data_IF_977446071989
#
_entry.id   IF_977446071989
#
_cell.length_a   1.000
_cell.length_b   1.000
_cell.length_c   1.000
_cell.angle_alpha   90.00
_cell.angle_beta   90.00
_cell.angle_gamma   90.00
#
_symmetry.space_group_name_H-M   'P 1'
#
loop_
_entity.id
_entity.type
_entity.pdbx_description
1 polymer ?
#
# COMPACT_ATOMS: atom_id res chain seq x y z
N UNK A 1 -47.72 -48.59 4.94
CA UNK A 1 -46.64 -48.40 4.50
C UNK A 1 -46.52 -47.10 3.83
N UNK A 2 -46.39 -46.30 4.48
CA UNK A 2 -46.94 -44.80 4.53
C UNK A 2 -46.25 -43.39 5.22
N UNK A 3 -45.36 -43.98 6.58
CA UNK A 3 -44.81 -42.89 6.71
C UNK A 3 -43.37 -42.32 5.87
N UNK A 4 -42.64 -43.53 5.16
CA UNK A 4 -41.29 -43.32 5.28
C UNK A 4 -41.45 -42.15 3.68
N UNK A 5 -42.41 -42.15 3.00
CA UNK A 5 -42.70 -41.27 1.74
C UNK A 5 -43.61 -39.46 1.78
N UNK A 6 -43.73 -39.37 3.26
CA UNK A 6 -43.82 -38.33 3.71
C UNK A 6 -42.74 -37.47 3.82
N UNK A 7 -41.78 -38.10 4.82
CA UNK A 7 -40.67 -37.35 5.09
C UNK A 7 -39.73 -37.14 3.72
N UNK A 8 -39.25 -37.97 3.06
CA UNK A 8 -38.53 -37.47 2.10
C UNK A 8 -39.17 -36.55 1.16
N UNK A 9 -40.37 -35.94 1.27
CA UNK A 9 -41.03 -34.87 0.56
C UNK A 9 -41.02 -33.73 0.83
N UNK A 10 -41.50 -33.79 2.51
CA UNK A 10 -40.68 -32.58 3.32
C UNK A 10 -38.98 -32.09 2.92
N UNK A 11 -38.21 -33.02 3.56
CA UNK A 11 -37.02 -33.27 2.82
C UNK A 11 -36.68 -32.16 1.97
N UNK A 12 -37.28 -32.97 0.87
CA UNK A 12 -37.07 -32.07 -0.56
C UNK A 12 -37.47 -30.98 -0.75
N UNK A 13 -38.80 -30.12 0.00
CA UNK A 13 -39.31 -28.74 -0.39
C UNK A 13 -38.62 -28.04 0.82
N UNK A 14 -38.07 -28.30 1.69
CA UNK A 14 -37.29 -28.06 2.16
C UNK A 14 -35.84 -27.43 1.75
N UNK A 15 -34.87 -28.36 1.08
CA UNK A 15 -33.94 -27.95 0.41
C UNK A 15 -34.25 -27.15 -0.58
N UNK A 16 -35.18 -27.60 -1.24
CA UNK A 16 -35.77 -26.34 -2.71
C UNK A 16 -36.08 -25.40 -2.21
N UNK A 17 -36.85 -25.04 -1.29
CA UNK A 17 -36.83 -23.74 -0.44
C UNK A 17 -35.70 -23.03 0.12
N UNK A 18 -34.69 -23.56 0.61
CA UNK A 18 -33.52 -23.12 0.91
C UNK A 18 -32.51 -22.53 -0.32
N UNK A 19 -32.63 -23.36 -1.45
CA UNK A 19 -32.22 -23.19 -2.70
C UNK A 19 -32.93 -21.80 -3.22
N UNK A 20 -33.88 -21.76 -3.06
CA UNK A 20 -34.57 -20.90 -3.51
C UNK A 20 -34.50 -19.08 -2.36
N UNK A 21 -34.43 -19.50 -1.66
CA UNK A 21 -34.10 -18.29 -0.92
C UNK A 21 -32.81 -17.94 -0.88
N UNK A 22 -31.76 -18.73 -1.07
CA UNK A 22 -30.26 -18.46 -1.18
C UNK A 22 -30.32 -17.73 -2.40
N UNK A 23 -30.94 -18.02 -3.67
CA UNK A 23 -30.76 -17.92 -5.02
C UNK A 23 -31.68 -16.58 -4.87
N UNK A 24 -32.35 -16.26 -4.31
CA UNK A 24 -33.53 -14.82 -3.89
C UNK A 24 -33.00 -14.15 -3.76
N UNK A 25 -31.75 -13.80 -2.93
CA UNK A 25 -31.06 -12.95 -2.41
C UNK A 25 -30.39 -12.04 -2.82
N UNK A 26 -30.76 -10.99 -3.41
CA UNK A 26 -29.45 -9.93 -3.76
C UNK A 26 -28.91 -9.61 -3.39
N UNK A 27 -28.49 -9.78 -1.62
CA UNK A 27 -27.61 -8.89 -0.76
C UNK A 27 -26.29 -9.94 -0.34
N UNK A 28 -26.38 -11.19 -0.77
CA UNK A 28 -25.36 -11.58 -0.87
C UNK A 28 -24.07 -11.33 -1.40
N UNK A 29 -24.15 -11.39 -2.66
CA UNK A 29 -23.07 -11.27 -3.72
C UNK A 29 -22.17 -9.92 -3.58
N UNK A 30 -23.38 -9.12 -3.58
CA UNK A 30 -23.00 -7.65 -3.39
C UNK A 30 -22.12 -7.60 -1.65
N UNK A 31 -22.43 -7.91 -0.88
CA UNK A 31 -22.17 -8.20 0.76
C UNK A 31 -20.70 -8.95 0.65
N UNK A 32 -20.73 -10.02 -0.06
CA UNK A 32 -19.31 -10.52 -0.06
C UNK A 32 -18.31 -9.76 -0.81
N UNK A 33 -18.38 -8.84 -2.39
CA UNK A 33 -18.23 -8.41 -2.97
C UNK A 33 -17.55 -7.07 -2.15
N UNK A 34 -17.97 -5.93 -1.24
CA UNK A 34 -18.26 -5.00 -0.70
C UNK A 34 -16.94 -5.30 0.63
N UNK A 35 -16.72 -6.69 0.96
CA UNK A 35 -16.11 -7.33 2.08
C UNK A 35 -14.89 -7.18 1.69
N UNK A 36 -14.89 -7.71 0.53
CA UNK A 36 -13.18 -8.41 -0.64
C UNK A 36 -12.50 -6.85 -0.72
N UNK A 37 -13.50 -6.41 -1.37
CA UNK A 37 -12.96 -4.74 -1.68
C UNK A 37 -12.37 -3.95 -0.47
N UNK A 38 -13.43 -3.86 0.66
CA UNK A 38 -12.57 -3.74 2.67
C UNK A 38 -11.59 -4.39 2.59
N UNK A 39 -11.26 -5.65 2.09
CA UNK A 39 -10.57 -6.49 2.90
C UNK A 39 -8.67 -6.14 1.63
N UNK A 40 -8.95 -5.54 0.53
CA UNK A 40 -8.17 -5.27 -0.47
C UNK A 40 -7.46 -3.81 0.24
N UNK A 41 -8.88 -2.98 0.47
CA UNK A 41 -7.77 -1.52 1.36
C UNK A 41 -6.88 -1.93 2.21
N UNK A 42 -7.47 -2.63 3.26
CA UNK A 42 -6.96 -3.05 4.40
C UNK A 42 -5.66 -3.63 3.95
N UNK A 43 -5.27 -4.44 3.05
CA UNK A 43 -4.36 -4.98 2.77
C UNK A 43 -3.11 -4.24 1.87
N UNK A 44 -3.78 -3.34 1.25
CA UNK A 44 -3.05 -1.80 1.12
C UNK A 44 -2.18 -0.98 1.74
N UNK A 45 -3.07 -0.72 3.22
CA UNK A 45 -2.68 -0.04 3.77
C UNK A 45 -1.65 -0.87 4.72
N UNK A 46 -1.82 -2.63 5.04
CA UNK A 46 -0.89 -2.96 5.60
C UNK A 46 0.46 -2.97 4.92
N UNK A 47 0.23 -3.30 3.46
CA UNK A 47 2.00 -3.26 2.58
C UNK A 47 2.18 -2.06 2.62
N UNK A 48 2.16 -0.68 2.59
CA UNK A 48 2.27 0.51 2.92
C UNK A 48 2.96 0.60 4.12
N UNK A 49 2.51 0.34 5.39
CA UNK A 49 2.45 0.70 6.44
C UNK A 49 3.70 -0.24 6.96
N UNK A 50 3.49 -1.13 7.17
CA UNK A 50 4.35 -2.08 7.94
C UNK A 50 5.49 -2.77 7.35
N UNK A 51 5.69 -3.18 6.37
CA UNK A 51 6.73 -3.26 5.81
C UNK A 51 7.78 -2.80 5.52
N UNK A 52 7.61 -1.33 5.47
CA UNK A 52 9.13 -0.18 6.32
C UNK A 52 9.37 -0.48 7.48
N UNK A 53 8.90 -1.02 8.38
CA UNK A 53 9.61 -1.17 9.72
C UNK A 53 10.50 -2.77 9.70
N UNK A 54 10.43 -3.64 8.82
CA UNK A 54 10.61 -4.70 8.53
C UNK A 54 11.91 -4.86 7.80
N UNK A 55 11.68 -3.76 6.33
CA UNK A 55 12.76 -3.47 5.39
C UNK A 55 13.76 -2.75 5.28
N UNK A 56 13.59 -1.47 6.45
CA UNK A 56 14.60 -0.75 6.89
C UNK A 56 15.60 -0.90 7.00
N UNK A 57 15.46 -2.06 8.40
CA UNK A 57 16.44 -2.75 8.88
C UNK A 57 16.97 -3.99 8.65
N UNK A 58 16.85 -4.53 7.32
CA UNK A 58 16.92 -5.38 6.87
C UNK A 58 17.67 -5.03 5.69
N UNK A 59 17.74 -3.58 4.90
CA UNK A 59 18.18 -2.96 3.94
C UNK A 59 19.21 -2.51 4.19
N UNK A 60 19.31 -1.66 5.38
CA UNK A 60 20.43 -1.20 6.50
C UNK A 60 21.51 -2.31 6.74
N UNK A 61 21.47 -3.78 7.14
CA UNK A 61 22.32 -4.68 7.35
C UNK A 61 22.94 -5.56 6.19
N UNK A 62 21.51 -5.82 5.68
CA UNK A 62 22.17 -6.69 4.44
C UNK A 62 20.91 -6.14 3.13
N UNK A 63 21.69 -5.55 2.26
CA UNK A 63 21.27 -4.63 1.35
C UNK A 63 21.17 -5.95 0.50
N UNK A 64 21.96 -6.77 -0.16
CA UNK A 64 21.93 -7.79 -0.90
C UNK A 64 20.50 -8.50 -0.62
N UNK A 65 20.18 -9.01 0.65
CA UNK A 65 19.41 -10.11 1.44
C UNK A 65 17.73 -9.08 0.52
N UNK A 66 17.70 -7.75 1.22
CA UNK A 66 16.44 -7.21 0.91
C UNK A 66 16.40 -6.99 -0.62
N UNK A 67 17.18 -7.14 -1.40
CA UNK A 67 16.66 -6.74 -3.19
C UNK A 67 16.64 -8.49 -3.53
N UNK A 68 17.23 -9.86 -3.17
CA UNK A 68 16.64 -10.75 -3.11
C UNK A 68 15.40 -11.09 -2.91
N UNK A 69 14.42 -10.38 -1.66
CA UNK A 69 13.56 -10.86 -1.23
C UNK A 69 12.15 -10.41 -2.31
N UNK A 70 13.15 -9.21 -3.33
CA UNK A 70 12.13 -8.87 -4.12
C UNK A 70 11.36 -9.90 -4.81
N UNK A 71 13.05 -10.87 -5.51
CA UNK A 71 12.51 -12.18 -6.28
C UNK A 71 11.64 -13.55 -5.51
N UNK A 72 11.52 -13.25 -3.91
CA UNK A 72 10.69 -13.95 -3.42
C UNK A 72 8.91 -13.18 -3.50
N UNK A 73 9.24 -12.17 -3.45
CA UNK A 73 7.53 -11.34 -3.51
C UNK A 73 7.12 -11.63 -4.50
N UNK A 74 7.82 -11.49 -5.84
CA UNK A 74 7.62 -11.76 -7.23
C UNK A 74 7.22 -13.28 -7.72
N UNK A 75 8.07 -14.40 -6.93
CA UNK A 75 7.84 -15.76 -7.26
C UNK A 75 6.60 -16.22 -6.01
N UNK A 76 6.12 -15.78 -5.08
CA UNK A 76 5.03 -15.66 -4.42
C UNK A 76 3.79 -14.97 -5.08
N UNK A 77 3.96 -13.64 -5.87
CA UNK A 77 2.92 -13.42 -6.18
C UNK A 77 2.47 -14.15 -7.65
N UNK A 78 3.22 -14.52 -8.16
CA UNK A 78 2.71 -15.37 -9.43
C UNK A 78 1.92 -16.55 -9.34
N UNK A 79 2.66 -17.52 -7.93
CA UNK A 79 1.98 -18.13 -7.24
C UNK A 79 0.75 -18.19 -7.01
N UNK A 80 0.33 -17.21 -5.92
CA UNK A 80 -1.14 -16.70 -5.72
C UNK A 80 -1.60 -16.43 -7.05
N UNK A 81 -1.19 -15.48 -8.26
CA UNK A 81 -1.80 -15.65 -9.37
C UNK A 81 -2.18 -16.83 -10.46
N UNK A 82 -1.61 -17.92 -10.05
CA UNK A 82 -1.74 -19.34 -10.56
C UNK A 82 -3.45 -19.28 -10.42
N UNK A 83 -4.19 -19.12 -9.44
CA UNK A 83 -5.26 -19.54 -8.87
C UNK A 83 -6.52 -18.65 -8.88
N UNK A 84 -7.41 -18.71 -9.48
CA UNK A 84 -8.55 -17.84 -9.37
C UNK A 84 -8.79 -16.98 -8.03
N UNK A 85 -8.85 -18.02 -7.09
CA UNK A 85 -9.49 -17.43 -6.06
C UNK A 85 -8.23 -16.65 -4.99
N UNK A 86 -7.34 -16.87 -5.02
CA UNK A 86 -6.20 -15.96 -4.53
C UNK A 86 -5.42 -14.77 -5.66
N UNK A 87 -5.60 -15.19 -6.65
CA UNK A 87 -5.51 -13.99 -7.76
C UNK A 87 -5.60 -12.61 -7.42
N UNK A 88 -6.13 -12.24 -6.74
CA UNK A 88 -6.34 -10.30 -6.24
C UNK A 88 -5.21 -10.86 -5.08
N UNK A 89 -4.71 -11.16 -4.59
CA UNK A 89 -3.79 -11.50 -3.11
C UNK A 89 -2.43 -11.43 -4.26
N UNK A 90 -2.18 -11.85 -5.22
CA UNK A 90 -0.85 -12.34 -5.64
C UNK A 90 -0.87 -11.05 -6.34
N UNK A 91 -1.76 -10.39 -7.24
CA UNK A 91 -1.82 -9.25 -8.01
C UNK A 91 -1.45 -7.85 -7.20
N UNK A 92 -1.92 -7.92 -5.68
CA UNK A 92 -1.20 -6.83 -5.33
C UNK A 92 -0.17 -6.98 -4.42
N UNK A 93 0.23 -7.74 -4.18
CA UNK A 93 1.67 -8.62 -3.95
C UNK A 93 2.29 -8.21 -5.03
N UNK A 94 2.17 -8.29 -6.07
CA UNK A 94 2.89 -7.97 -7.46
C UNK A 94 3.21 -6.36 -7.87
N UNK A 95 2.28 -5.73 -7.50
CA UNK A 95 2.12 -4.33 -7.32
C UNK A 95 3.15 -4.09 -6.45
N UNK A 96 3.30 -3.94 -4.81
CA UNK A 96 4.07 -4.14 -4.07
C UNK A 96 4.95 -4.62 -4.24
N UNK A 97 5.53 -5.68 -4.92
CA UNK A 97 6.91 -5.81 -5.14
C UNK A 97 8.24 -4.93 -6.30
N UNK A 98 7.07 -4.17 -6.90
CA UNK A 98 8.01 -2.82 -7.34
C UNK A 98 8.38 -1.89 -6.15
N UNK A 99 7.21 -1.50 -5.55
CA UNK A 99 7.63 -0.89 -4.30
C UNK A 99 9.13 -1.15 -3.41
N UNK A 100 8.78 -2.46 -2.91
CA UNK A 100 10.13 -3.36 -2.23
C UNK A 100 11.39 -3.30 -3.20
N UNK A 101 11.29 -3.28 -4.54
CA UNK A 101 12.35 -3.31 -5.55
C UNK A 101 12.58 -1.68 -5.04
N UNK A 102 12.12 -1.11 -5.45
CA UNK A 102 12.98 0.08 -5.39
C UNK A 102 13.10 0.73 -4.02
N UNK A 103 12.91 0.47 -2.71
CA UNK A 103 13.08 0.52 -1.52
C UNK A 103 14.34 -0.14 -0.89
N UNK A 104 14.44 -1.66 -1.82
CA UNK A 104 15.63 -2.18 -1.74
C UNK A 104 16.50 -0.83 -2.12
N UNK A 105 17.03 -1.41 -3.45
CA UNK A 105 17.85 -0.01 -4.05
C UNK A 105 17.91 0.85 -3.79
N UNK A 106 17.54 1.99 -3.37
CA UNK A 106 17.42 3.28 -2.65
C UNK A 106 17.99 3.16 -1.55
N UNK A 107 17.32 2.41 -0.32
CA UNK A 107 18.02 2.84 0.70
C UNK A 107 19.25 1.74 0.99
N UNK A 108 19.53 0.70 0.26
CA UNK A 108 20.42 -0.01 0.13
C UNK A 108 21.87 0.99 -0.49
N UNK A 109 21.66 1.53 -1.96
CA UNK A 109 22.70 1.59 -2.38
C UNK A 109 22.64 3.38 -2.92
N UNK A 110 21.76 3.83 -2.58
CA UNK A 110 21.14 5.32 -3.01
C UNK A 110 20.90 6.68 -2.01
N UNK A 111 20.75 6.18 -0.96
CA UNK A 111 20.17 6.78 0.06
C UNK A 111 20.98 8.17 0.67
N UNK A 112 22.04 8.10 0.43
CA UNK A 112 22.93 9.48 0.37
C UNK A 112 22.59 10.51 -0.08
N UNK A 113 21.97 10.65 -1.35
CA UNK A 113 21.30 11.93 -2.20
C UNK A 113 20.01 11.88 -1.84
N UNK A 114 19.10 12.74 -1.50
CA UNK A 114 17.59 12.23 -1.49
C UNK A 114 16.78 12.63 -2.91
N UNK A 115 17.59 13.26 -3.70
CA UNK A 115 16.73 13.42 -5.04
C UNK A 115 16.91 12.32 -6.34
N UNK A 116 17.62 10.89 -5.37
CA UNK A 116 17.39 9.70 -5.88
C UNK A 116 16.17 9.06 -6.09
N UNK A 117 15.27 9.29 -4.66
CA UNK A 117 14.53 8.79 -4.24
C UNK A 117 13.47 8.40 -5.48
N UNK A 118 12.88 9.06 -5.78
CA UNK A 118 11.86 9.28 -6.74
C UNK A 118 12.06 8.81 -8.07
N UNK A 119 13.60 8.85 -8.61
CA UNK A 119 13.50 8.11 -10.35
C UNK A 119 13.74 6.48 -9.74
N UNK A 120 14.65 6.31 -8.48
CA UNK A 120 14.42 4.98 -8.23
C UNK A 120 12.84 4.16 -7.99
N UNK A 121 11.95 5.00 -7.28
CA UNK A 121 11.14 4.42 -6.91
C UNK A 121 10.04 4.44 -8.48
N UNK A 122 10.21 5.03 -9.30
CA UNK A 122 9.82 5.34 -10.98
C UNK A 122 10.06 4.04 -11.48
N UNK A 123 10.77 3.33 -11.03
CA UNK A 123 11.53 2.32 -12.33
C UNK A 123 10.43 1.19 -12.50
N UNK A 124 9.49 0.83 -11.85
CA UNK A 124 8.14 0.04 -12.06
C UNK A 124 7.19 0.66 -13.29
N UNK A 125 7.65 1.93 -12.94
CA UNK A 125 6.37 2.97 -13.86
C UNK A 125 5.92 2.39 -14.76
N UNK A 126 6.95 2.11 -15.65
CA UNK A 126 6.99 1.59 -17.73
C UNK A 126 6.05 0.26 -17.27
N UNK A 127 6.35 -0.35 -16.54
CA UNK A 127 5.82 -1.61 -16.32
C UNK A 127 4.51 -1.85 -16.34
N UNK A 128 4.23 -1.09 -14.98
CA UNK A 128 2.75 -0.56 -14.24
C UNK A 128 1.85 -0.18 -15.34
N UNK A 129 2.22 0.83 -16.05
CA UNK A 129 1.97 1.35 -17.50
C UNK A 129 1.60 0.64 -18.45
N UNK A 130 2.19 -0.49 -18.81
CA UNK A 130 2.25 -1.35 -20.15
C UNK A 130 0.56 -2.62 -19.75
N UNK A 131 1.32 -2.95 -18.52
CA UNK A 131 0.33 -4.19 -17.37
C UNK A 131 -1.29 -3.44 -17.62
N UNK A 132 -1.25 -2.08 -17.47
CA UNK A 132 -2.49 -1.25 -17.28
C UNK A 132 -3.41 -1.44 -18.50
N UNK A 133 -2.31 -0.99 -19.94
CA UNK A 133 -2.85 -0.68 -21.36
C UNK A 133 -3.38 -2.11 -21.54
N UNK A 134 -2.63 -3.38 -20.82
CA UNK A 134 -2.87 -4.57 -21.50
C UNK A 134 -4.05 -5.35 -20.60
N UNK A 135 -4.66 -4.43 -19.74
CA UNK A 135 -6.07 -4.73 -18.45
C UNK A 135 -5.56 -5.61 -17.87
N UNK A 136 -4.10 -6.05 -17.10
CA UNK A 136 -3.42 -6.96 -16.93
C UNK A 136 -2.58 -6.84 -15.33
N UNK A 137 -3.21 -7.75 -14.09
CA UNK A 137 -2.47 -7.09 -12.68
C UNK A 137 -3.26 -5.50 -12.42
N UNK A 138 -4.69 -5.27 -12.52
CA UNK A 138 -4.88 -3.92 -12.09
C UNK A 138 -5.11 -3.54 -11.02
N UNK A 139 -4.83 -4.52 -9.53
CA UNK A 139 -4.91 -4.17 -8.62
C UNK A 139 -4.07 -3.66 -8.00
N UNK A 140 -2.76 -4.68 -8.03
CA UNK A 140 -1.24 -4.50 -7.98
C UNK A 140 -0.54 -3.24 -8.52
N UNK A 141 -0.83 -2.62 -9.94
CA UNK A 141 -0.56 -1.68 -10.31
C UNK A 141 -1.22 -0.26 -10.24
N UNK A 142 -2.45 -0.29 -9.39
CA UNK A 142 -3.08 0.94 -9.11
C UNK A 142 -2.38 0.84 -7.79
N UNK A 143 -2.37 -0.18 -6.93
CA UNK A 143 -1.82 -0.06 -5.78
C UNK A 143 -0.56 0.50 -5.74
N UNK A 144 0.26 0.31 -6.66
CA UNK A 144 1.83 0.71 -7.08
C UNK A 144 1.81 2.03 -7.18
N UNK A 145 0.88 2.43 -8.18
CA UNK A 145 0.44 4.13 -8.82
C UNK A 145 0.15 4.65 -7.54
N UNK A 146 -0.91 4.02 -6.86
CA UNK A 146 -1.12 5.26 -5.53
C UNK A 146 0.27 5.24 -4.16
N UNK A 147 1.40 4.24 -4.06
CA UNK A 147 2.19 4.89 -3.43
C UNK A 147 3.56 5.62 -4.31
N UNK A 148 3.31 5.29 -5.21
CA UNK A 148 4.54 6.05 -6.02
C UNK A 148 3.84 7.79 -6.02
N UNK A 149 2.45 7.96 -5.81
CA UNK A 149 1.96 9.00 -5.72
C UNK A 149 2.18 9.66 -4.45
N UNK A 150 1.73 9.02 -3.34
CA UNK A 150 2.23 9.47 -1.94
C UNK A 150 3.89 9.84 -2.06
N UNK A 151 4.42 8.91 -2.83
CA UNK A 151 6.35 9.33 -2.58
C UNK A 151 6.53 10.26 -2.91
N UNK A 152 5.60 10.81 -4.22
CA UNK A 152 5.83 11.38 -4.86
C UNK A 152 5.37 13.19 -4.24
N UNK A 153 4.32 13.23 -3.58
CA UNK A 153 3.94 14.19 -3.12
C UNK A 153 4.63 14.28 -1.53
N UNK A 154 5.10 13.44 -0.96
CA UNK A 154 5.99 14.05 0.29
C UNK A 154 7.27 14.06 -0.19
N UNK A 155 7.89 13.59 -1.07
CA UNK A 155 9.17 13.95 -1.86
C UNK A 155 9.04 15.81 -2.16
N UNK A 156 7.57 16.07 -2.84
CA UNK A 156 7.61 17.35 -3.15
C UNK A 156 7.53 18.57 -2.00
N UNK A 157 6.85 17.68 -0.88
CA UNK A 157 6.80 18.50 0.29
C UNK A 157 7.90 18.75 0.94
N UNK A 158 8.84 18.03 0.93
CA UNK A 158 10.60 17.39 1.44
C UNK A 158 11.74 18.51 1.22
N UNK A 159 11.24 18.68 -0.26
CA UNK A 159 11.93 19.99 -1.09
C UNK A 159 11.25 20.97 -0.94
N UNK A 160 10.07 21.55 -1.28
CA UNK A 160 9.77 22.83 -1.00
C UNK A 160 9.98 23.38 0.86
N UNK A 161 9.75 22.56 1.50
CA UNK A 161 9.45 22.33 3.50
C UNK A 161 11.64 22.72 3.67
N UNK A 162 12.32 22.58 2.46
CA UNK A 162 13.94 22.48 2.82
C UNK A 162 13.98 21.30 3.99
N UNK A 163 13.35 20.11 4.07
CA UNK A 163 13.91 18.95 4.53
C UNK A 163 14.92 18.32 4.55
N UNK A 164 15.39 18.43 2.61
CA UNK A 164 16.53 17.47 1.89
C UNK A 164 17.96 17.84 3.01
N UNK A 165 18.23 18.89 3.28
CA UNK A 165 19.55 19.02 4.23
C UNK A 165 19.74 18.31 5.36
N UNK A 166 18.51 17.80 6.35
CA UNK A 166 18.19 17.22 7.37
C UNK A 166 18.18 15.72 7.07
N UNK A 167 17.43 15.13 5.98
CA UNK A 167 17.52 14.18 5.24
C UNK A 167 19.47 13.09 5.26
N UNK A 168 19.98 14.03 4.54
CA UNK A 168 21.42 13.78 4.37
C UNK A 168 22.10 13.96 5.33
N UNK A 169 21.72 14.51 6.50
CA UNK A 169 22.69 14.21 7.98
C UNK A 169 22.22 12.89 8.87
N UNK A 170 20.79 12.38 8.29
CA UNK A 170 20.39 11.72 9.42
C UNK A 170 21.36 10.63 8.66
N UNK A 171 21.74 10.39 6.95
CA UNK A 171 21.82 9.35 6.32
C UNK A 171 23.30 9.08 7.10
N UNK A 172 24.24 10.16 7.74
CA UNK A 172 25.44 9.97 7.97
C UNK A 172 25.82 9.68 9.53
N UNK A 173 24.58 10.44 9.82
CA UNK A 173 24.88 10.72 11.40
C UNK A 173 24.48 9.16 12.32
N UNK A 174 25.42 9.40 13.11
CA UNK A 174 25.43 8.31 14.22
C UNK A 174 24.52 7.94 15.23
N UNK A 175 23.77 6.94 16.34
CA UNK A 175 22.41 7.23 16.50
C UNK A 175 22.61 7.84 17.39
N UNK A 176 23.52 8.53 18.22
CA UNK A 176 23.31 9.19 19.43
C UNK A 176 22.89 11.05 18.35
N UNK A 177 23.44 11.19 17.78
CA UNK A 177 23.16 12.81 16.61
C UNK A 177 21.91 12.69 15.62
N UNK A 178 21.24 11.32 15.74
CA UNK A 178 20.22 11.29 15.17
C UNK A 178 19.01 11.87 15.54
N UNK A 179 18.66 11.79 16.97
CA UNK A 179 17.85 12.42 17.50
C UNK A 179 17.76 13.89 17.77
N UNK A 180 18.68 14.52 17.81
CA UNK A 180 18.89 16.01 17.55
C UNK A 180 18.60 16.40 16.02
N UNK A 181 19.05 15.96 15.02
CA UNK A 181 18.73 15.85 13.45
C UNK A 181 17.24 15.58 13.19
N UNK A 182 16.34 15.08 14.00
CA UNK A 182 14.67 15.13 13.70
C UNK A 182 14.19 16.07 14.63
N UNK A 183 14.82 16.44 15.97
CA UNK A 183 14.50 17.40 16.45
C UNK A 183 14.11 18.96 15.96
N UNK A 184 15.51 19.16 14.83
CA UNK A 184 15.87 20.54 13.70
C UNK A 184 15.17 20.01 12.45
N UNK A 185 14.81 19.28 12.14
CA UNK A 185 13.61 18.76 10.86
C UNK A 185 12.34 19.05 11.44
N UNK A 186 11.92 18.65 12.80
CA UNK A 186 10.80 19.21 13.26
C UNK A 186 10.28 20.77 13.60
N UNK A 187 11.51 21.59 13.63
CA UNK A 187 11.25 22.99 13.76
C UNK A 187 11.53 23.54 12.91
N UNK A 188 12.16 22.70 11.74
CA UNK A 188 11.42 23.14 10.61
C UNK A 188 10.57 22.72 9.82
N UNK A 189 9.44 21.71 10.03
CA UNK A 189 8.08 21.33 9.42
C UNK A 189 7.42 22.37 10.54
N UNK A 190 7.37 22.93 11.79
CA UNK A 190 6.56 23.84 12.85
C UNK A 190 6.70 25.18 12.33
N UNK A 191 7.45 25.18 11.55
CA UNK A 191 7.16 27.03 10.71
C UNK A 191 6.14 26.96 9.85
N UNK A 192 5.30 28.52 9.78
CA UNK A 192 4.09 28.57 9.39
C UNK A 192 4.55 27.95 7.54
N UNK A 193 5.76 27.93 7.22
CA UNK A 193 5.77 27.40 5.88
C UNK A 193 5.57 26.32 5.32
N UNK A 194 6.60 24.93 6.36
CA UNK A 194 6.42 24.06 6.98
C UNK A 194 5.12 23.48 7.01
N UNK A 195 4.26 23.94 7.75
CA UNK A 195 3.17 23.78 8.47
C UNK A 195 2.04 24.14 7.32
N UNK A 196 1.93 25.47 6.33
CA UNK A 196 1.21 25.49 5.30
C UNK A 196 1.35 24.59 4.52
N UNK A 197 2.26 23.94 4.23
CA UNK A 197 2.57 22.83 3.02
C UNK A 197 2.05 21.46 3.39
N UNK A 198 2.33 21.22 4.74
CA UNK A 198 2.07 20.01 5.58
C UNK A 198 0.15 20.04 5.29
N UNK A 199 -0.24 20.45 5.47
CA UNK A 199 -1.93 20.79 5.64
C UNK A 199 -2.28 20.30 4.36
N UNK A 200 -1.37 21.52 3.06
CA UNK A 200 -1.68 21.04 1.56
C UNK A 200 -1.80 19.75 1.51
N UNK A 201 -0.32 19.19 1.95
CA UNK A 201 -0.18 17.79 1.32
C UNK A 201 -1.28 16.90 1.82
N UNK A 202 -1.38 17.01 2.96
CA UNK A 202 -2.67 16.20 4.07
C UNK A 202 -4.15 16.33 3.07
N UNK A 203 -4.11 17.55 2.80
CA UNK A 203 -5.43 17.27 1.84
C UNK A 203 -5.93 16.74 1.02
N UNK A 204 -4.24 17.16 0.27
CA UNK A 204 -4.43 16.41 -1.15
C UNK A 204 -4.35 15.15 -0.86
N UNK A 205 -3.79 14.46 -0.61
CA UNK A 205 -3.73 12.79 0.15
C UNK A 205 -4.95 12.28 0.90
N UNK A 206 -5.39 13.05 1.30
CA UNK A 206 -6.39 12.75 1.82
C UNK A 206 -8.28 13.02 1.22
N UNK A 207 -7.78 13.85 0.07
CA UNK A 207 -8.76 14.30 -0.77
C UNK A 207 -8.74 13.01 -2.05
N UNK A 208 -7.79 12.94 -2.80
CA UNK A 208 -7.56 11.83 -3.33
C UNK A 208 -7.76 10.51 -3.06
N UNK A 209 -7.64 9.97 -2.12
CA UNK A 209 -7.53 8.70 -1.39
C UNK A 209 -8.99 8.45 -1.13
N UNK A 210 -9.60 9.46 -0.13
CA UNK A 210 -11.20 9.06 0.12
C UNK A 210 -12.18 9.27 -1.30
N UNK A 211 -12.12 9.94 -2.43
CA UNK A 211 -12.48 10.04 -3.52
C UNK A 211 -11.86 8.51 -4.27
N UNK A 212 -11.01 8.42 -4.21
CA UNK A 212 -10.75 6.61 -5.08
C UNK A 212 -11.45 5.74 -4.10
N UNK A 213 -12.06 6.00 -2.61
CA UNK A 213 -12.79 4.81 -1.77
C UNK A 213 -14.25 5.09 -2.11
N UNK A 214 -14.79 6.03 -3.39
CA UNK A 214 -15.95 6.32 -4.00
C UNK A 214 -16.37 5.39 -5.16
N UNK A 215 -14.97 4.75 -5.42
CA UNK A 215 -15.63 4.13 -7.25
C UNK A 215 -15.53 2.38 -6.63
N UNK A 216 -16.50 1.41 -7.12
CA UNK A 216 -16.96 0.20 -6.78
C UNK A 216 -15.64 -0.46 -7.54
N UNK A 217 -15.07 -0.20 -7.52
CA UNK A 217 -13.93 -1.54 -8.26
C UNK A 217 -12.43 -1.46 -7.33
N UNK A 218 -11.93 -3.38 -6.77
CA UNK A 218 -11.25 -3.16 -6.03
C UNK A 218 -9.90 -2.67 -6.33
N UNK A 219 -9.38 -2.07 -7.30
CA UNK A 219 -7.98 -1.19 -7.54
C UNK A 219 -8.57 0.07 -7.32
N UNK A 220 -9.26 0.62 -7.42
CA UNK A 220 -9.13 2.17 -6.55
C UNK A 220 -9.19 1.94 -4.93
N UNK A 221 -9.78 0.90 -4.27
CA UNK A 221 -9.94 0.85 -3.01
C UNK A 221 -7.87 0.53 -2.89
N UNK A 222 -7.54 -0.37 -3.94
CA UNK A 222 -5.74 -0.46 -3.64
C UNK A 222 -5.13 0.53 -3.84
N UNK A 223 -5.57 1.19 -4.53
CA UNK A 223 -5.10 2.21 -5.01
C UNK A 223 -4.96 3.86 -3.02
N UNK A 224 -6.53 3.90 -3.14
CA UNK A 224 -6.92 4.41 -2.02
C UNK A 224 -6.38 4.22 -0.05
N UNK A 225 -6.07 2.93 -0.59
CA UNK A 225 -4.92 2.39 0.45
C UNK A 225 -4.17 2.73 0.63
N UNK A 226 -3.61 2.77 -0.52
CA UNK A 226 -1.63 3.47 -0.61
C UNK A 226 -1.77 4.44 -0.27
N UNK A 227 -2.39 5.17 -0.87
CA UNK A 227 -2.26 6.91 -0.76
C UNK A 227 -2.39 7.33 0.83
N UNK A 228 -3.44 6.77 1.43
CA UNK A 228 -4.15 7.24 2.47
C UNK A 228 -3.36 6.36 3.44
N UNK A 229 -2.29 5.74 3.51
CA UNK A 229 -1.42 4.88 4.35
C UNK A 229 -0.36 6.18 3.93
N UNK A 230 0.22 6.70 3.47
CA UNK A 230 1.29 7.60 3.34
C UNK A 230 1.48 8.80 4.44
N UNK A 231 -0.49 9.27 4.89
CA UNK A 231 -0.68 10.57 5.66
C UNK A 231 0.02 9.46 7.08
N UNK A 232 -0.71 8.06 7.22
CA UNK A 232 -0.16 7.09 8.68
C UNK A 232 1.36 7.03 8.81
N UNK A 233 1.85 6.42 7.70
CA UNK A 233 3.34 6.70 7.97
C UNK A 233 4.53 8.22 8.32
N UNK A 234 3.60 9.20 7.12
CA UNK A 234 4.12 10.25 7.75
C UNK A 234 4.05 10.51 9.17
N UNK A 235 3.07 10.36 9.79
CA UNK A 235 2.42 10.70 10.96
C UNK A 235 2.62 10.20 12.06
N UNK A 236 3.06 9.08 11.41
CA UNK A 236 4.65 8.05 12.74
C UNK A 236 5.61 8.55 12.59
N UNK A 237 6.32 8.77 11.45
CA UNK A 237 7.71 9.64 11.38
C UNK A 237 7.85 10.99 12.22
N UNK A 238 6.84 11.83 11.92
CA UNK A 238 6.36 13.06 12.81
C UNK A 238 6.11 13.17 13.89
N UNK A 239 5.67 12.00 15.08
CA UNK A 239 5.04 11.29 15.90
C UNK A 239 6.61 10.59 16.72
N UNK A 240 7.41 9.93 15.78
CA UNK A 240 8.73 9.64 16.04
C UNK A 240 9.95 10.89 16.36
N UNK A 241 9.76 12.14 15.46
CA UNK A 241 10.56 13.27 15.88
C UNK A 241 10.25 13.79 16.79
N UNK A 242 8.86 13.86 17.71
CA UNK A 242 8.27 14.79 18.32
C UNK A 242 8.81 13.66 19.75
N UNK A 243 9.08 12.38 20.04
CA UNK A 243 9.33 11.29 20.77
C UNK A 243 11.08 11.69 21.02
N UNK A 244 11.56 11.82 20.05
CA UNK A 244 12.87 11.82 20.12
C UNK A 244 13.75 12.56 20.43
#
# INVERSE_FOLDING_TARGET
MDAELDVSNIKHRDLKKLESTLSSSPSLPLSISARQTWLVFAAAVFLVSVPVFIEAPIVRSLPSLSLALTGFWVWLSFRLMSRPATYVWGDLLFGFSWSWLAGAIYWGWLRWEPLWHLPVESIGLPFACWCLVKNWGKVGNWFYLGSLLGTVLTDVYFYIADLMPYWRQIMIADANSTSKILQNALLQVQTPWGQAWAIILALVLLTVGILSLGRTHRHWYAFGGAVLSTILVDSLFLLAAIAA
#
